data_IF_595861943332
#
_entry.id   IF_595861943332
#
_cell.length_a   1.000
_cell.length_b   1.000
_cell.length_c   1.000
_cell.angle_alpha   90.00
_cell.angle_beta   90.00
_cell.angle_gamma   90.00
#
_symmetry.space_group_name_H-M   'P 1'
#
loop_
_entity.id
_entity.type
_entity.pdbx_description
1 polymer ?
#
# COMPACT_ATOMS: atom_id res chain seq x y z
N UNK A 1 -5.06 -15.34 28.17
CA UNK A 1 -6.30 -15.03 28.79
C UNK A 1 -6.95 -14.61 27.68
N UNK A 2 -7.89 -15.45 26.57
CA UNK A 2 -8.83 -14.79 25.53
C UNK A 2 -10.04 -15.01 25.93
N UNK A 3 -10.99 -13.84 25.28
CA UNK A 3 -12.47 -13.99 25.66
C UNK A 3 -13.26 -14.79 24.95
N UNK A 4 -13.61 -15.88 25.96
CA UNK A 4 -14.57 -16.60 25.52
C UNK A 4 -16.34 -15.86 24.80
N UNK A 5 -16.83 -16.00 23.65
CA UNK A 5 -17.89 -15.62 22.86
C UNK A 5 -18.43 -16.43 23.88
N UNK A 6 -19.83 -15.85 24.67
CA UNK A 6 -20.82 -16.65 25.33
C UNK A 6 -22.58 -16.24 24.07
N UNK A 7 -22.89 -16.97 23.89
CA UNK A 7 -23.77 -16.70 22.98
C UNK A 7 -25.26 -16.42 23.79
N UNK A 8 -25.69 -15.66 23.48
CA UNK A 8 -26.72 -15.06 24.05
C UNK A 8 -27.87 -15.89 23.42
N UNK A 9 -28.80 -16.41 23.56
CA UNK A 9 -29.58 -17.55 23.27
C UNK A 9 -30.70 -16.69 22.78
N UNK A 10 -31.03 -15.85 21.47
CA UNK A 10 -31.32 -15.63 20.31
C UNK A 10 -30.16 -15.57 19.36
N UNK A 11 -30.76 -16.45 18.60
CA UNK A 11 -30.30 -16.96 17.50
C UNK A 11 -29.58 -15.47 16.20
N UNK A 12 -28.37 -16.04 15.55
CA UNK A 12 -28.24 -15.07 14.97
C UNK A 12 -29.14 -15.12 13.48
N UNK A 13 -29.44 -13.48 13.86
CA UNK A 13 -31.05 -12.73 12.54
C UNK A 13 -29.39 -12.28 11.26
N UNK A 14 -30.23 -12.77 10.15
CA UNK A 14 -29.87 -12.74 9.10
C UNK A 14 -30.52 -11.25 8.33
N UNK A 15 -29.40 -10.57 8.42
CA UNK A 15 -30.00 -9.02 8.38
C UNK A 15 -30.16 -9.17 6.58
N UNK A 16 -31.62 -9.20 5.89
CA UNK A 16 -32.14 -9.33 4.89
C UNK A 16 -32.52 -7.35 4.37
N UNK A 17 -31.23 -7.30 3.26
CA UNK A 17 -31.47 -5.90 2.90
C UNK A 17 -32.37 -5.75 2.19
N UNK A 18 -33.70 -5.23 2.59
CA UNK A 18 -34.99 -5.18 1.99
C UNK A 18 -35.23 -4.61 0.82
N UNK A 19 -35.70 -5.43 -0.52
CA UNK A 19 -35.31 -5.11 -2.12
C UNK A 19 -36.93 -4.61 -1.73
N UNK A 20 -37.79 -3.44 -1.51
CA UNK A 20 -38.72 -3.24 -1.71
C UNK A 20 -38.92 -2.15 -3.29
N UNK A 21 -39.50 -3.11 -4.00
CA UNK A 21 -40.44 -2.82 -4.66
C UNK A 21 -41.42 -3.48 -6.16
N UNK A 22 -42.15 -3.99 -6.34
CA UNK A 22 -42.91 -4.53 -7.46
C UNK A 22 -44.04 -4.08 -8.09
N UNK A 23 -43.26 -3.70 -9.33
CA UNK A 23 -44.70 -3.49 -10.57
C UNK A 23 -43.93 -2.83 -12.20
N UNK A 24 -44.12 -3.46 -13.00
CA UNK A 24 -44.26 -3.18 -14.26
C UNK A 24 -43.31 -3.89 -15.10
N UNK A 25 -44.62 -5.24 -15.48
CA UNK A 25 -44.09 -5.89 -16.94
C UNK A 25 -43.57 -4.91 -17.96
N UNK A 26 -42.34 -5.13 -18.66
CA UNK A 26 -41.86 -4.80 -20.26
C UNK A 26 -40.59 -4.94 -20.37
N UNK A 27 -40.17 -5.87 -21.64
CA UNK A 27 -39.33 -5.62 -22.63
C UNK A 27 -37.82 -5.76 -22.27
N UNK A 28 -37.60 -7.05 -23.16
CA UNK A 28 -36.54 -7.60 -23.28
C UNK A 28 -36.11 -6.50 -24.19
N UNK A 29 -34.84 -6.17 -23.78
CA UNK A 29 -33.41 -5.29 -24.44
C UNK A 29 -32.62 -5.30 -24.12
N UNK A 30 -31.36 -5.92 -25.12
CA UNK A 30 -29.96 -6.38 -25.01
C UNK A 30 -29.72 -4.33 -25.37
N UNK A 31 -29.07 -4.42 -23.60
CA UNK A 31 -28.31 -3.36 -24.10
C UNK A 31 -26.55 -3.48 -23.56
N UNK A 32 -26.19 -3.64 -24.25
CA UNK A 32 -24.62 -3.61 -24.22
C UNK A 32 -24.15 -2.99 -23.84
N UNK A 33 -24.37 -2.25 -22.47
CA UNK A 33 -23.56 -1.12 -21.20
C UNK A 33 -22.16 -1.91 -21.43
N UNK A 34 -21.32 -1.61 -22.33
CA UNK A 34 -20.04 -1.77 -21.97
C UNK A 34 -19.89 -0.86 -20.23
N UNK A 35 -19.18 -0.86 -19.63
CA UNK A 35 -18.47 -0.11 -18.43
C UNK A 35 -17.84 0.64 -19.13
N UNK A 36 -17.72 1.91 -18.92
CA UNK A 36 -16.05 3.08 -19.64
C UNK A 36 -14.87 2.70 -18.56
N UNK A 37 -14.13 2.73 -19.96
CA UNK A 37 -12.57 2.52 -19.09
C UNK A 37 -12.81 3.55 -17.78
N UNK A 38 -13.10 3.04 -17.04
CA UNK A 38 -12.70 3.87 -15.75
C UNK A 38 -11.17 4.04 -15.65
N UNK A 39 -10.39 5.06 -15.50
CA UNK A 39 -9.56 5.91 -16.11
C UNK A 39 -8.65 5.23 -15.25
N UNK A 40 -7.48 4.78 -15.74
CA UNK A 40 -5.78 4.91 -15.08
C UNK A 40 -5.77 6.08 -13.72
N UNK A 41 -5.34 5.29 -12.94
CA UNK A 41 -5.32 6.11 -11.77
C UNK A 41 -5.47 7.33 -11.81
N UNK A 42 -7.37 8.29 -11.28
CA UNK A 42 -7.40 9.62 -10.52
C UNK A 42 -6.73 9.31 -9.62
N UNK A 43 -5.41 9.69 -9.19
CA UNK A 43 -4.32 10.45 -8.17
C UNK A 43 -3.15 11.03 -8.27
N UNK A 44 -3.61 12.23 -9.73
CA UNK A 44 -2.63 12.72 -9.53
C UNK A 44 -2.60 14.15 -8.62
N UNK A 45 -1.70 13.82 -7.47
CA UNK A 45 -1.57 15.07 -6.34
C UNK A 45 -0.51 14.80 -5.83
N UNK A 46 -0.20 13.72 -5.52
CA UNK A 46 1.36 13.59 -4.33
C UNK A 46 1.62 12.52 -4.91
N UNK A 47 0.93 11.41 -5.15
CA UNK A 47 1.89 10.12 -5.77
C UNK A 47 3.10 10.42 -6.79
N UNK A 48 2.57 10.96 -7.99
CA UNK A 48 2.95 11.17 -9.21
C UNK A 48 4.57 12.03 -9.16
N UNK A 49 4.58 12.90 -8.58
CA UNK A 49 5.70 13.75 -8.25
C UNK A 49 6.97 12.77 -7.64
N UNK A 50 6.26 12.15 -6.31
CA UNK A 50 7.35 11.75 -5.82
C UNK A 50 7.65 10.29 -6.14
N UNK A 51 6.80 9.50 -7.08
CA UNK A 51 7.58 8.46 -7.93
C UNK A 51 8.52 9.31 -9.32
N UNK A 52 8.06 10.34 -9.57
CA UNK A 52 9.30 10.78 -10.55
C UNK A 52 10.54 11.32 -9.72
N UNK A 53 10.54 11.93 -9.02
CA UNK A 53 11.74 12.25 -7.97
C UNK A 53 12.37 10.62 -7.78
N UNK A 54 11.69 9.59 -7.11
CA UNK A 54 12.08 8.33 -6.69
C UNK A 54 12.89 7.38 -8.21
N UNK A 55 12.11 7.80 -8.98
CA UNK A 55 12.87 7.21 -10.39
C UNK A 55 13.93 8.29 -10.98
N UNK A 56 14.01 9.63 -10.95
CA UNK A 56 15.44 10.33 -11.09
C UNK A 56 16.29 10.52 -10.26
N UNK A 57 15.94 9.68 -8.94
CA UNK A 57 17.45 9.41 -8.22
C UNK A 57 17.92 7.78 -8.20
N UNK A 58 17.08 6.90 -9.19
CA UNK A 58 17.31 5.57 -9.33
C UNK A 58 17.08 4.66 -8.44
N UNK A 59 16.22 5.31 -7.36
CA UNK A 59 15.64 4.13 -5.76
C UNK A 59 14.31 3.63 -6.44
N UNK A 60 14.08 2.97 -7.70
CA UNK A 60 13.00 2.21 -8.43
C UNK A 60 13.52 0.74 -8.20
N UNK A 61 14.90 0.54 -7.69
CA UNK A 61 15.25 -0.88 -7.41
C UNK A 61 15.16 -0.68 -5.59
N UNK A 62 14.96 -0.11 -4.82
CA UNK A 62 15.60 0.47 -3.41
C UNK A 62 14.12 -0.43 -2.27
N UNK A 63 14.86 -1.66 -1.53
CA UNK A 63 13.33 -1.85 -0.92
C UNK A 63 12.98 -1.22 0.29
N UNK A 64 11.31 -1.18 0.32
CA UNK A 64 11.05 -0.43 1.61
C UNK A 64 11.65 -0.43 2.78
N UNK A 65 12.33 -1.13 2.77
CA UNK A 65 13.25 -1.15 3.96
C UNK A 65 14.92 -0.41 3.87
N UNK A 66 15.28 -0.21 3.00
CA UNK A 66 15.83 1.00 2.65
C UNK A 66 15.91 2.39 2.32
N UNK A 67 14.65 2.53 2.30
CA UNK A 67 14.11 3.74 1.86
C UNK A 67 13.78 3.89 3.19
N UNK A 68 13.38 3.26 4.12
CA UNK A 68 12.94 3.32 5.87
C UNK A 68 13.97 3.97 6.39
N UNK A 69 15.19 2.67 6.14
CA UNK A 69 16.83 2.92 7.06
C UNK A 69 17.03 4.89 6.26
N UNK A 70 17.01 5.06 5.12
CA UNK A 70 17.45 6.59 4.45
C UNK A 70 16.41 7.32 4.79
N UNK A 71 15.51 7.20 5.54
CA UNK A 71 14.75 8.02 5.99
C UNK A 71 14.96 8.58 7.36
N UNK A 72 15.26 7.23 8.39
CA UNK A 72 15.79 7.30 9.48
C UNK A 72 17.17 7.97 9.87
N UNK A 73 17.87 7.77 8.78
CA UNK A 73 19.32 8.27 8.51
C UNK A 73 19.22 9.97 8.68
N UNK A 74 18.08 10.13 7.98
CA UNK A 74 17.51 11.60 7.64
C UNK A 74 17.40 11.98 8.45
N UNK A 75 16.35 11.72 9.21
CA UNK A 75 16.17 11.98 10.77
C UNK A 75 16.61 12.41 11.56
N UNK A 76 18.00 11.29 11.92
CA UNK A 76 19.13 11.70 12.46
C UNK A 76 19.77 12.53 12.19
N UNK A 77 19.90 12.76 11.16
CA UNK A 77 21.23 13.97 10.52
C UNK A 77 20.25 15.48 10.84
N UNK A 78 19.18 15.23 11.05
CA UNK A 78 18.31 16.44 11.88
C UNK A 78 17.99 17.14 13.10
N UNK A 79 18.06 15.66 13.61
CA UNK A 79 18.19 15.95 15.47
C UNK A 79 19.78 16.21 15.54
N UNK A 80 20.61 15.78 14.37
CA UNK A 80 22.03 16.10 15.46
C UNK A 80 22.36 15.24 16.13
N UNK A 81 22.02 15.02 17.15
CA UNK A 81 22.01 14.72 18.62
C UNK A 81 23.51 13.82 18.89
N UNK A 82 23.46 13.07 18.09
CA UNK A 82 24.62 11.79 18.31
C UNK A 82 25.37 11.01 16.78
N UNK A 83 26.00 11.03 16.36
CA UNK A 83 26.97 10.32 15.34
C UNK A 83 27.39 9.32 15.19
N UNK A 84 27.08 8.85 16.55
CA UNK A 84 27.32 7.29 16.23
C UNK A 84 25.97 6.59 15.83
N UNK A 85 25.03 6.94 15.90
CA UNK A 85 23.87 5.96 15.37
C UNK A 85 23.92 6.48 13.75
N UNK A 86 23.97 7.79 13.22
CA UNK A 86 24.41 7.75 11.84
C UNK A 86 24.99 6.85 11.11
N UNK A 87 26.38 7.44 11.96
CA UNK A 87 27.39 6.36 10.83
C UNK A 87 27.50 5.18 11.09
N UNK A 88 26.75 3.93 11.67
CA UNK A 88 26.27 2.79 11.87
C UNK A 88 25.09 2.57 10.98
N UNK A 89 24.18 3.22 10.91
CA UNK A 89 23.28 3.31 9.87
C UNK A 89 23.56 3.52 8.24
N UNK A 90 24.15 4.60 8.33
CA UNK A 90 25.13 4.89 7.48
C UNK A 90 26.03 3.59 6.65
N UNK A 91 26.50 2.94 7.28
CA UNK A 91 27.37 1.93 7.07
C UNK A 91 26.63 0.55 7.03
N UNK A 92 25.37 0.18 7.64
CA UNK A 92 24.53 -0.51 6.96
C UNK A 92 23.73 -0.46 6.16
N UNK A 93 23.41 0.36 5.45
CA UNK A 93 22.54 1.43 4.40
C UNK A 93 24.17 0.74 3.57
N UNK A 94 25.30 1.30 3.13
CA UNK A 94 26.32 1.11 2.55
C UNK A 94 26.55 -0.70 1.80
N UNK A 95 26.27 -1.44 3.46
CA UNK A 95 26.51 -2.69 3.46
C UNK A 95 25.29 -3.22 2.79
N UNK A 96 24.06 -3.08 3.10
CA UNK A 96 22.74 -3.70 2.49
C UNK A 96 22.70 -3.16 1.37
N UNK A 97 22.57 -2.19 0.55
CA UNK A 97 22.64 -2.18 -0.78
C UNK A 97 23.86 -2.51 -1.52
N UNK A 98 25.50 -2.88 -1.32
CA UNK A 98 26.28 -3.62 -1.56
C UNK A 98 26.12 -5.06 -2.13
N UNK A 99 25.35 -5.13 -0.88
CA UNK A 99 24.97 -6.84 -1.28
C UNK A 99 24.18 -7.77 -1.92
N UNK A 100 23.39 -6.51 -2.89
CA UNK A 100 22.25 -7.30 -3.60
C UNK A 100 23.06 -7.63 -4.69
N UNK A 101 24.17 -8.78 -4.92
CA UNK A 101 24.38 -9.08 -6.18
C UNK A 101 23.50 -10.18 -6.34
N UNK A 102 23.17 -10.42 -8.05
CA UNK A 102 22.25 -11.11 -8.38
C UNK A 102 22.75 -12.84 -8.27
N UNK A 103 21.89 -13.29 -7.21
CA UNK A 103 21.72 -14.45 -7.18
C UNK A 103 20.55 -15.19 -8.28
N UNK A 104 21.79 -16.33 -9.01
CA UNK A 104 20.55 -16.47 -10.27
C UNK A 104 20.30 -16.16 -11.20
N UNK A 105 21.36 -16.59 -12.61
CA UNK A 105 20.44 -17.78 -13.51
C UNK A 105 20.97 -18.79 -13.70
N UNK A 106 19.63 -19.56 -13.42
CA UNK A 106 20.43 -21.34 -13.81
C UNK A 106 20.29 -21.68 -15.14
#
# INVERSE_FOLDING_TARGET
MYNRYIPHSGGYERVVMEDGQPQGAGGEHHQDRRPPPAGGPAGGGHGAWLTGLLKSLGLENLDRGDILLMLILLLLLTDGDDLEPVITLGLLLLFGLGGRERGEKG
#
